data_IF_593048168763
#
_entry.id   IF_593048168763
#
_cell.length_a   1.000
_cell.length_b   1.000
_cell.length_c   1.000
_cell.angle_alpha   90.00
_cell.angle_beta   90.00
_cell.angle_gamma   90.00
#
_symmetry.space_group_name_H-M   'P 1'
#
loop_
_entity.id
_entity.type
_entity.pdbx_description
1 polymer ?
#
# COMPACT_ATOMS: atom_id res chain seq x y z
N UNK A 1 -22.82 0.98 -31.08
CA UNK A 1 -22.30 2.71 -30.77
C UNK A 1 -22.93 2.68 -29.10
N UNK A 2 -22.80 1.45 -28.46
CA UNK A 2 -22.99 1.87 -27.12
C UNK A 2 -21.72 1.42 -26.14
N UNK A 3 -20.88 1.27 -26.52
CA UNK A 3 -19.48 1.09 -25.74
C UNK A 3 -18.97 2.45 -25.39
N UNK A 4 -18.90 3.50 -25.95
CA UNK A 4 -18.32 4.84 -25.91
C UNK A 4 -19.31 5.25 -24.35
N UNK A 5 -20.61 5.14 -24.47
CA UNK A 5 -21.71 5.80 -23.78
C UNK A 5 -21.69 5.01 -21.77
N UNK A 6 -20.81 3.83 -22.34
CA UNK A 6 -20.73 2.90 -20.96
C UNK A 6 -19.37 2.76 -20.70
N UNK A 7 -18.32 3.46 -21.99
CA UNK A 7 -17.33 4.00 -20.75
C UNK A 7 -17.02 5.25 -20.32
N UNK A 8 -18.02 5.92 -20.56
CA UNK A 8 -18.02 7.79 -19.84
C UNK A 8 -18.94 7.45 -18.64
N UNK A 9 -20.11 6.62 -18.60
CA UNK A 9 -20.03 6.20 -17.40
C UNK A 9 -19.96 5.76 -16.62
N UNK A 10 -18.77 4.86 -16.79
CA UNK A 10 -17.23 3.80 -15.50
C UNK A 10 -16.70 5.38 -15.45
N UNK A 11 -15.99 6.47 -16.03
CA UNK A 11 -15.87 7.32 -15.75
C UNK A 11 -16.77 8.53 -14.50
N UNK A 12 -17.65 8.59 -15.07
CA UNK A 12 -18.19 9.36 -14.44
C UNK A 12 -18.45 9.02 -12.71
N UNK A 13 -18.48 7.46 -12.59
CA UNK A 13 -18.30 6.57 -11.25
C UNK A 13 -17.03 6.29 -11.08
N UNK A 14 -16.43 6.75 -10.27
CA UNK A 14 -14.45 6.41 -10.05
C UNK A 14 -15.12 5.18 -9.15
N UNK A 15 -14.46 3.87 -10.19
CA UNK A 15 -14.60 2.48 -9.36
C UNK A 15 -13.59 2.31 -8.05
N UNK A 16 -14.27 2.89 -6.90
CA UNK A 16 -13.11 2.39 -5.53
C UNK A 16 -13.20 0.75 -5.37
N UNK A 17 -11.88 0.37 -6.11
CA UNK A 17 -12.11 -1.05 -5.67
C UNK A 17 -11.41 -1.13 -3.85
N UNK A 18 -12.09 -1.35 -3.21
CA UNK A 18 -12.47 -1.64 -1.75
C UNK A 18 -11.71 -2.99 -1.25
N UNK A 19 -10.89 -3.37 -0.60
CA UNK A 19 -10.43 -5.09 0.62
C UNK A 19 -11.78 -4.68 1.08
N UNK A 20 -13.14 -5.68 0.77
CA UNK A 20 -14.38 -5.65 1.61
C UNK A 20 -14.81 -4.54 2.44
N UNK A 21 -14.22 -3.23 2.12
CA UNK A 21 -14.64 -2.37 3.18
C UNK A 21 -13.47 -2.08 4.44
N UNK A 22 -12.40 -2.69 4.00
CA UNK A 22 -11.12 -2.59 5.03
C UNK A 22 -10.27 -1.58 4.77
N UNK A 23 -9.64 -1.68 3.41
CA UNK A 23 -8.96 -0.24 2.77
C UNK A 23 -9.59 -0.30 1.33
N UNK A 24 -9.23 0.93 0.77
CA UNK A 24 -9.21 1.15 -0.76
C UNK A 24 -7.97 0.71 -1.15
N UNK A 25 -7.85 0.03 -2.58
CA UNK A 25 -6.64 0.09 -3.28
C UNK A 25 -6.50 1.22 -4.11
N UNK A 26 -5.93 2.14 -2.89
CA UNK A 26 -5.32 4.02 -3.39
C UNK A 26 -3.80 3.43 -3.39
N UNK A 27 -2.93 4.04 -4.40
CA UNK A 27 -1.35 4.14 -4.78
C UNK A 27 -0.70 5.19 -3.13
N UNK A 28 -1.91 6.05 -2.30
CA UNK A 28 -1.49 6.47 -1.61
C UNK A 28 -1.65 5.80 -0.48
N UNK A 29 -2.16 4.62 -0.22
CA UNK A 29 -2.03 3.54 0.70
C UNK A 29 -1.34 2.74 0.38
N UNK A 30 -1.13 2.31 -0.55
CA UNK A 30 -0.10 1.45 -1.33
C UNK A 30 1.31 1.96 -0.87
N UNK A 31 1.51 3.56 -1.13
CA UNK A 31 2.80 4.02 -0.60
C UNK A 31 2.88 3.73 1.03
N UNK A 32 1.54 4.09 1.69
CA UNK A 32 1.71 3.99 3.35
C UNK A 32 2.25 2.16 4.04
N UNK A 33 1.76 1.35 3.33
CA UNK A 33 2.09 0.75 3.28
C UNK A 33 3.15 -0.07 3.19
N UNK A 34 4.24 0.31 1.71
CA UNK A 34 5.75 0.10 1.43
C UNK A 34 6.46 0.87 2.95
N UNK A 35 6.27 1.85 3.16
CA UNK A 35 7.14 3.07 3.83
C UNK A 35 6.71 2.55 4.92
N UNK A 36 5.76 1.54 5.74
CA UNK A 36 5.42 0.83 6.86
C UNK A 36 6.14 -0.82 7.01
N UNK A 37 6.27 -1.41 6.00
CA UNK A 37 7.11 -2.34 6.10
C UNK A 37 8.90 -2.19 6.35
N UNK A 38 8.65 -1.02 4.96
CA UNK A 38 10.65 -0.33 4.76
C UNK A 38 10.81 -0.49 6.54
N UNK A 39 10.28 0.77 7.15
CA UNK A 39 10.25 1.21 8.52
C UNK A 39 10.34 -0.04 9.54
N UNK A 40 9.59 -1.46 9.54
CA UNK A 40 9.90 -2.17 10.43
C UNK A 40 11.34 -2.71 10.11
N UNK A 41 11.51 -3.48 8.86
CA UNK A 41 12.69 -3.92 8.70
C UNK A 41 14.30 -2.81 9.05
N UNK A 42 13.72 -2.16 8.75
CA UNK A 42 15.22 -1.01 8.82
C UNK A 42 15.49 -1.20 10.63
N UNK A 43 14.12 -1.32 11.42
CA UNK A 43 13.98 -0.83 12.81
C UNK A 43 14.84 -2.41 13.70
N UNK A 44 14.14 -3.67 12.80
CA UNK A 44 14.69 -5.36 13.10
C UNK A 44 16.02 -5.24 12.51
N UNK A 45 16.87 -5.10 11.39
CA UNK A 45 18.14 -4.47 10.99
C UNK A 45 18.96 -3.99 12.58
N UNK A 46 18.34 -2.51 12.75
CA UNK A 46 19.14 -1.89 13.82
C UNK A 46 19.47 -2.65 14.95
N UNK A 47 17.85 -3.26 15.42
CA UNK A 47 18.27 -4.22 16.98
C UNK A 47 19.09 -5.33 16.89
N UNK A 48 19.41 -5.40 15.60
CA UNK A 48 19.92 -7.20 15.17
C UNK A 48 21.36 -6.86 15.21
N UNK A 49 21.46 -5.05 14.62
CA UNK A 49 22.98 -4.90 14.71
C UNK A 49 23.58 -4.51 16.14
N UNK A 50 23.02 -4.27 16.82
CA UNK A 50 23.67 -3.65 18.34
C UNK A 50 23.18 -5.37 18.60
N UNK A 51 22.73 -6.10 18.67
CA UNK A 51 22.74 -7.10 19.84
C UNK A 51 23.98 -8.01 18.99
N UNK A 52 24.47 -8.07 17.77
CA UNK A 52 25.87 -8.33 17.49
C UNK A 52 26.96 -7.59 18.10
N UNK A 53 26.81 -6.61 18.12
CA UNK A 53 27.91 -6.07 18.67
C UNK A 53 28.04 -5.85 19.92
N UNK A 54 27.13 -6.38 20.93
CA UNK A 54 27.17 -6.33 22.26
C UNK A 54 27.85 -7.75 22.51
N UNK A 55 27.94 -8.78 21.84
CA UNK A 55 28.28 -9.99 22.00
C UNK A 55 29.94 -10.18 21.75
N UNK A 56 30.29 -8.94 21.03
CA UNK A 56 31.79 -9.01 20.62
C UNK A 56 32.56 -8.64 22.05
#
# INVERSE_FOLDING_TARGET
MRLQEYSLQLMHQQMLFSCGGLFDVNLKNFGAIILTITTYVVILIQFKLQAETEKK
#
